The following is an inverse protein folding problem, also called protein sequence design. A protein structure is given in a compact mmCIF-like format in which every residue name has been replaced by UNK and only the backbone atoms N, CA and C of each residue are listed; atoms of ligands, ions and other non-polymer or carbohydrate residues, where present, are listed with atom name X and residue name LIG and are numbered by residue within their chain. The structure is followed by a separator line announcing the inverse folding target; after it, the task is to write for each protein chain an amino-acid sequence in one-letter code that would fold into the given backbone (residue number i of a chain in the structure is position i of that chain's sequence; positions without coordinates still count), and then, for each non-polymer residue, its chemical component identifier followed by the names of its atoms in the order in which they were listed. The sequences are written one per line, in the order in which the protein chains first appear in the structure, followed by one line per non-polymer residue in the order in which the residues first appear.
data_IF_947999595696
#
_entry.id   IF_947999595696
#
_cell.length_a   1.000
_cell.length_b   1.000
_cell.length_c   1.000
_cell.angle_alpha   90.00
_cell.angle_beta   90.00
_cell.angle_gamma   90.00
#
_symmetry.space_group_name_H-M   'P 1'
#
loop_
_entity.id
_entity.type
_entity.pdbx_description
1 polymer ?
#
# COMPACT_ATOMS: atom_id res chain seq x y z
N UNK A 1 -52.73 48.17 -37.07
CA UNK A 1 -51.68 49.11 -35.65
C UNK A 1 -52.74 48.87 -34.55
N UNK A 2 -52.20 48.21 -33.34
CA UNK A 2 -52.51 48.09 -32.34
C UNK A 2 -51.42 46.91 -31.94
N UNK A 3 -50.49 47.70 -30.84
CA UNK A 3 -49.62 46.88 -29.61
C UNK A 3 -50.14 46.24 -28.75
N UNK A 4 -49.07 44.51 -28.62
CA UNK A 4 -49.58 44.32 -27.20
C UNK A 4 -48.46 43.01 -26.89
N UNK A 5 -47.31 44.08 -26.09
CA UNK A 5 -46.55 43.26 -24.75
C UNK A 5 -46.24 41.90 -24.85
N UNK A 6 -45.26 41.36 -24.40
CA UNK A 6 -44.43 40.10 -24.42
C UNK A 6 -45.44 39.81 -22.39
N UNK A 7 -45.44 38.59 -22.74
CA UNK A 7 -45.41 38.12 -20.82
C UNK A 7 -44.51 37.87 -20.45
N UNK A 8 -44.23 38.33 -19.67
CA UNK A 8 -42.58 37.87 -18.98
C UNK A 8 -42.57 36.62 -17.91
N UNK A 9 -42.14 35.17 -18.67
CA UNK A 9 -42.14 34.42 -17.88
C UNK A 9 -40.89 34.48 -16.80
N UNK A 10 -41.21 34.30 -15.65
CA UNK A 10 -40.41 34.11 -14.45
C UNK A 10 -39.10 33.03 -14.34
N UNK A 11 -37.98 33.79 -14.50
CA UNK A 11 -37.00 32.55 -14.21
C UNK A 11 -36.99 31.94 -13.28
N UNK A 12 -37.00 30.11 -13.74
CA UNK A 12 -36.61 29.60 -13.34
C UNK A 12 -35.40 29.56 -12.01
N UNK A 13 -35.30 29.86 -11.15
CA UNK A 13 -33.86 29.76 -10.74
C UNK A 13 -33.46 28.45 -10.28
N UNK A 14 -32.45 27.91 -10.98
CA UNK A 14 -31.83 26.64 -10.66
C UNK A 14 -31.67 26.74 -9.37
N UNK A 15 -32.53 25.68 -8.31
CA UNK A 15 -31.82 25.21 -7.00
C UNK A 15 -30.60 24.83 -7.36
N UNK A 16 -29.83 25.34 -6.92
CA UNK A 16 -28.09 24.90 -6.79
C UNK A 16 -28.24 23.83 -5.42
N UNK A 17 -28.41 22.55 -5.50
CA UNK A 17 -27.99 21.55 -4.69
C UNK A 17 -27.05 21.77 -4.01
N UNK A 18 -27.10 22.66 -3.12
CA UNK A 18 -26.31 22.37 -1.66
C UNK A 18 -25.84 20.99 -1.10
N UNK A 19 -25.49 20.30 -1.76
CA UNK A 19 -24.43 18.61 -1.13
C UNK A 19 -23.21 19.13 -1.76
N UNK A 20 -22.56 20.22 -1.59
CA UNK A 20 -20.97 20.18 -1.14
C UNK A 20 -21.27 19.85 0.35
N UNK A 21 -21.18 18.44 0.98
CA UNK A 21 -20.74 18.56 1.90
C UNK A 21 -19.45 18.74 2.04
N UNK A 22 -18.31 19.02 2.98
CA UNK A 22 -16.58 19.16 2.53
C UNK A 22 -16.62 17.40 3.09
N UNK A 23 -15.84 16.82 2.02
CA UNK A 23 -15.14 15.40 2.61
C UNK A 23 -14.64 15.33 4.39
N UNK A 24 -15.30 15.10 4.88
CA UNK A 24 -15.19 14.91 5.76
C UNK A 24 -14.02 13.96 5.97
N UNK A 25 -12.71 14.29 6.64
CA UNK A 25 -11.47 13.58 6.55
C UNK A 25 -11.88 12.02 6.72
N UNK A 26 -12.00 11.35 6.39
CA UNK A 26 -12.21 9.75 6.36
C UNK A 26 -11.25 9.41 7.23
N UNK A 27 -11.21 9.33 8.51
CA UNK A 27 -11.12 8.55 9.27
C UNK A 27 -11.26 7.79 9.69
N UNK A 28 -10.35 6.58 8.61
CA UNK A 28 -9.98 5.29 8.84
C UNK A 28 -9.13 4.85 9.60
N UNK A 29 -9.46 4.12 10.45
CA UNK A 29 -9.07 3.28 11.20
C UNK A 29 -7.33 2.84 10.66
N UNK A 30 -6.42 4.38 10.58
CA UNK A 30 -5.38 3.68 10.04
C UNK A 30 -4.20 3.01 10.73
N UNK A 31 -4.93 2.09 10.92
CA UNK A 31 -3.79 0.64 11.38
C UNK A 31 -2.33 0.49 11.07
N UNK A 32 -1.07 0.62 10.71
CA UNK A 32 -0.12 0.79 10.02
C UNK A 32 0.33 -0.57 9.20
N UNK A 33 0.23 -0.49 8.29
CA UNK A 33 0.59 -1.65 7.21
C UNK A 33 1.67 -2.29 7.96
N UNK A 34 1.62 -3.55 7.72
CA UNK A 34 2.64 -4.44 9.01
C UNK A 34 3.83 -4.49 7.74
N UNK A 35 4.62 -4.46 9.03
CA UNK A 35 6.11 -5.05 8.35
C UNK A 35 6.34 -6.65 8.12
N UNK A 36 4.99 -7.25 7.90
CA UNK A 36 5.35 -8.44 8.12
C UNK A 36 4.43 -9.04 6.79
N UNK A 37 5.16 -9.42 5.84
CA UNK A 37 4.63 -9.44 4.34
C UNK A 37 3.18 -10.61 4.27
N UNK A 38 3.67 -11.77 5.62
CA UNK A 38 2.50 -12.92 5.44
C UNK A 38 1.42 -11.89 6.28
N UNK A 39 1.44 -11.18 6.78
CA UNK A 39 0.07 -10.15 6.94
C UNK A 39 -0.34 -9.01 6.46
N UNK A 40 0.01 -9.32 5.28
CA UNK A 40 -0.57 -8.44 4.26
C UNK A 40 -1.85 -8.69 3.85
N UNK A 41 -2.64 -7.52 3.90
CA UNK A 41 -4.12 -7.75 2.90
C UNK A 41 -4.20 -8.40 1.74
N UNK A 42 -5.09 -9.48 1.73
CA UNK A 42 -5.60 -10.34 0.35
C UNK A 42 -7.15 -9.95 0.16
N UNK A 43 -7.40 -9.29 -1.09
CA UNK A 43 -6.19 -8.43 -2.05
C UNK A 43 -5.59 -7.41 -1.72
N UNK A 44 -4.45 -7.22 -2.57
CA UNK A 44 -3.44 -6.17 -2.43
C UNK A 44 -4.30 -4.79 -3.27
N UNK A 45 -4.78 -3.80 -2.42
CA UNK A 45 -5.37 -3.11 -3.25
C UNK A 45 -4.17 -1.90 -4.06
N UNK A 46 -4.32 -0.97 -4.44
CA UNK A 46 -3.56 0.28 -5.15
C UNK A 46 -3.15 1.23 -4.53
N UNK A 47 -3.71 1.59 -2.77
CA UNK A 47 -3.19 2.52 -2.04
C UNK A 47 -1.68 1.39 -1.20
N UNK A 48 -2.59 0.17 -1.28
CA UNK A 48 -1.57 -1.04 -0.11
C UNK A 48 -0.10 -1.17 -0.83
N UNK A 49 -0.08 -1.21 -2.37
CA UNK A 49 0.88 -1.19 -3.30
C UNK A 49 1.76 0.15 -3.22
N UNK A 50 0.92 1.41 -3.45
CA UNK A 50 1.34 2.43 -3.02
C UNK A 50 2.54 2.45 -2.05
N UNK A 51 2.12 2.35 -0.94
CA UNK A 51 2.39 2.34 0.62
C UNK A 51 3.71 1.59 0.84
N UNK A 52 3.37 0.33 0.21
CA UNK A 52 4.47 -0.61 0.10
C UNK A 52 5.80 -0.24 -0.71
N UNK A 53 5.91 0.35 -1.91
CA UNK A 53 6.78 1.03 -2.80
C UNK A 53 7.14 1.89 -2.05
N UNK A 54 6.59 3.02 -1.57
CA UNK A 54 6.79 4.13 -0.92
C UNK A 54 7.93 3.86 0.39
N UNK A 55 7.67 2.69 1.19
CA UNK A 55 8.27 1.98 2.43
C UNK A 55 9.59 1.69 2.04
N UNK A 56 9.24 0.59 0.65
CA UNK A 56 10.71 -0.10 0.44
C UNK A 56 10.79 -1.27 1.01
N UNK A 57 11.33 -2.49 0.98
CA UNK A 57 11.96 -3.74 1.26
C UNK A 57 12.47 -3.72 2.98
N UNK A 58 11.45 -4.23 3.80
CA UNK A 58 11.59 -4.57 5.26
C UNK A 58 13.11 -5.26 5.67
N UNK A 59 14.32 -4.38 6.20
CA UNK A 59 15.54 -5.10 6.00
C UNK A 59 15.20 -5.80 7.23
N UNK A 60 15.43 -7.57 7.26
CA UNK A 60 15.84 -7.69 8.02
C UNK A 60 17.27 -7.92 9.18
N UNK A 61 17.32 -7.89 10.53
CA UNK A 61 18.51 -7.49 11.36
C UNK A 61 19.32 -8.52 11.16
N UNK A 62 21.01 -8.02 11.29
CA UNK A 62 21.66 -9.03 11.16
C UNK A 62 22.14 -10.09 12.26
N UNK A 63 21.68 -9.61 13.16
CA UNK A 63 21.60 -10.54 14.62
C UNK A 63 20.34 -11.51 14.63
N UNK A 64 19.22 -11.29 13.81
CA UNK A 64 18.45 -12.16 13.64
C UNK A 64 18.54 -13.59 13.43
N UNK A 65 17.84 -14.71 14.25
CA UNK A 65 18.69 -15.75 13.64
C UNK A 65 17.47 -16.43 13.10
N UNK A 66 17.46 -16.95 12.07
CA UNK A 66 16.07 -17.82 11.54
C UNK A 66 15.94 -19.15 11.44
N UNK A 67 14.76 -19.49 12.05
CA UNK A 67 14.18 -20.37 12.56
C UNK A 67 14.60 -21.88 11.59
N UNK A 68 14.75 -22.80 11.78
CA UNK A 68 15.11 -23.90 11.44
C UNK A 68 13.98 -24.84 11.35
N UNK A 69 13.44 -25.18 9.76
CA UNK A 69 12.09 -26.07 9.61
C UNK A 69 12.16 -27.72 10.33
N UNK A 70 11.78 -27.83 11.06
CA UNK A 70 11.52 -29.59 11.79
C UNK A 70 11.07 -30.82 10.94
N UNK A 71 10.57 -30.10 9.37
CA UNK A 71 10.43 -31.09 8.78
C UNK A 71 11.86 -31.79 8.12
N UNK A 72 12.08 -30.60 7.29
CA UNK A 72 13.19 -30.79 6.45
C UNK A 72 14.67 -30.32 7.17
N UNK A 73 14.56 -29.63 8.31
CA UNK A 73 15.69 -29.52 8.81
C UNK A 73 16.64 -27.91 8.05
N UNK A 74 15.90 -27.39 7.13
CA UNK A 74 16.59 -26.11 6.36
C UNK A 74 16.33 -24.84 6.70
N UNK A 75 16.43 -23.61 6.99
CA UNK A 75 16.42 -22.43 7.23
C UNK A 75 17.06 -20.78 6.40
N UNK A 76 16.31 -20.26 6.88
CA UNK A 76 16.63 -19.20 5.62
C UNK A 76 18.36 -18.55 6.43
N UNK A 77 18.43 -17.75 5.58
CA UNK A 77 20.07 -17.29 6.26
C UNK A 77 20.34 -15.76 5.45
N UNK A 78 21.34 -14.88 5.96
CA UNK A 78 21.16 -13.08 5.70
C UNK A 78 21.94 -13.42 3.93
N UNK A 79 22.66 -14.22 3.74
CA UNK A 79 23.20 -14.19 2.32
C UNK A 79 22.40 -14.00 1.56
N UNK A 80 21.18 -14.76 1.73
CA UNK A 80 20.29 -14.68 0.69
C UNK A 80 19.32 -13.29 0.50
N UNK A 81 19.76 -12.76 1.32
CA UNK A 81 19.46 -11.22 1.15
C UNK A 81 20.44 -10.22 0.06
N UNK A 82 21.66 -10.81 -0.40
CA UNK A 82 22.70 -10.32 -0.90
C UNK A 82 22.96 -11.32 -2.33
N UNK A 83 23.05 -10.13 -3.41
CA UNK A 83 23.98 -11.07 -4.46
C UNK A 83 25.43 -10.10 -4.34
N UNK A 84 26.26 -11.14 -4.68
CA UNK A 84 27.85 -10.87 -4.82
C UNK A 84 27.76 -10.80 -6.22
N UNK A 85 28.42 -9.26 -6.86
CA UNK A 85 28.41 -9.54 -8.20
C UNK A 85 29.59 -9.76 -8.70
N UNK A 86 30.10 -10.17 -10.23
CA UNK A 86 31.23 -10.35 -10.53
C UNK A 86 32.47 -9.62 -10.15
N UNK A 87 32.20 -8.71 -10.11
CA UNK A 87 33.11 -7.45 -9.36
C UNK A 87 33.46 -7.60 -7.65
N UNK A 88 33.02 -8.69 -7.59
CA UNK A 88 32.67 -8.81 -5.73
C UNK A 88 32.28 -7.70 -5.03
N UNK A 89 31.36 -6.81 -5.88
CA UNK A 89 30.48 -5.86 -4.47
C UNK A 89 29.44 -6.69 -4.17
N UNK A 90 28.72 -6.57 -2.95
CA UNK A 90 27.41 -7.24 -2.45
C UNK A 90 26.19 -6.16 -2.65
N UNK A 91 25.34 -6.40 -3.30
CA UNK A 91 24.17 -5.70 -3.55
C UNK A 91 22.97 -6.53 -3.05
N UNK A 92 22.09 -5.58 -2.44
CA UNK A 92 21.20 -6.15 -1.42
C UNK A 92 20.25 -6.55 -2.79
N UNK A 93 19.14 -7.61 -2.11
CA UNK A 93 18.01 -7.98 -3.29
C UNK A 93 16.76 -7.27 -2.50
N UNK A 94 16.49 -6.04 -3.68
CA UNK A 94 15.39 -5.03 -2.80
C UNK A 94 13.99 -5.90 -2.96
N UNK A 95 13.82 -6.97 -3.49
CA UNK A 95 12.55 -7.73 -3.61
C UNK A 95 12.35 -8.68 -2.98
N UNK A 96 13.48 -9.47 -2.30
CA UNK A 96 12.99 -11.01 -0.94
C UNK A 96 12.78 -10.03 0.31
N UNK A 97 11.79 -10.36 0.57
CA UNK A 97 11.31 -9.75 2.37
C UNK A 97 11.06 -11.69 3.06
N UNK A 98 11.37 -11.34 4.57
CA UNK A 98 11.35 -12.09 5.57
C UNK A 98 9.76 -12.10 6.01
N UNK A 99 9.40 -13.32 6.22
CA UNK A 99 7.90 -13.64 7.11
C UNK A 99 8.52 -14.17 8.20
N UNK A 100 8.42 -13.60 9.60
CA UNK A 100 8.49 -13.78 10.90
C UNK A 100 7.42 -15.07 10.80
N UNK A 101 6.20 -14.29 10.83
CA UNK A 101 5.00 -15.34 11.06
C UNK A 101 4.90 -16.55 10.64
N UNK A 102 5.34 -16.36 9.31
CA UNK A 102 5.06 -17.68 8.36
C UNK A 102 7.03 -18.49 8.23
N UNK A 103 7.62 -17.98 8.73
CA UNK A 103 8.98 -18.40 8.82
C UNK A 103 9.49 -19.04 7.59
N UNK A 104 9.28 -17.82 6.68
CA UNK A 104 9.74 -18.16 5.13
C UNK A 104 10.03 -16.75 4.27
N UNK A 105 10.84 -16.68 3.13
CA UNK A 105 10.79 -15.72 2.47
C UNK A 105 9.57 -15.08 1.57
N UNK A 106 9.23 -14.04 1.02
CA UNK A 106 8.32 -13.73 0.19
C UNK A 106 8.64 -13.44 -1.21
#
# INVERSE_FOLDING_TARGET
MRDSQLPRLPNKIRQRSLNDQPMSPIEGDDEPLSSDPAKWPSPITDSIRTELVRRGPTKVPTTFIFPRNEGDGRCCHHHYFSRTLTSGEKVARSWMLYSVSKRCYI
#
